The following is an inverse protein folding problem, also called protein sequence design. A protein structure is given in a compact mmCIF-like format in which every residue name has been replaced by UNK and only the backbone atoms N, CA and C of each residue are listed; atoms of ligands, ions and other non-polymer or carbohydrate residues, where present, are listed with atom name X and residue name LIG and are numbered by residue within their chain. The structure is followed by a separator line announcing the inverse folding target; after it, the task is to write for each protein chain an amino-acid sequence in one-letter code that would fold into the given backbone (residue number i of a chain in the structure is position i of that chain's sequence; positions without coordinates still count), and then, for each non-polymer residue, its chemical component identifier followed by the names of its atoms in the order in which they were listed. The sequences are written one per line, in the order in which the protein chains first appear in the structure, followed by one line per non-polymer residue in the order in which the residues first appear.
data_IF_729250710412
#
_entry.id   IF_729250710412
#
_cell.length_a   1.000
_cell.length_b   1.000
_cell.length_c   1.000
_cell.angle_alpha   90.00
_cell.angle_beta   90.00
_cell.angle_gamma   90.00
#
_symmetry.space_group_name_H-M   'P 1'
#
loop_
_entity.id
_entity.type
_entity.pdbx_description
1 polymer ?
#
# COMPACT_ATOMS: atom_id res chain seq x y z
N UNK A 1 -15.31 -20.32 -10.47
CA UNK A 1 -14.39 -20.42 -9.53
C UNK A 1 -12.92 -19.45 -9.66
N UNK A 2 -13.10 -18.05 -9.74
CA UNK A 2 -12.33 -17.21 -9.76
C UNK A 2 -11.13 -17.03 -9.10
N UNK A 3 -10.43 -17.86 -9.18
CA UNK A 3 -9.05 -17.88 -8.32
C UNK A 3 -8.43 -15.96 -8.39
N UNK A 4 -8.46 -15.07 -7.71
CA UNK A 4 -7.77 -13.83 -8.00
C UNK A 4 -6.52 -14.32 -7.54
N UNK A 5 -5.60 -14.64 -8.76
CA UNK A 5 -3.94 -14.84 -9.08
C UNK A 5 -3.89 -13.53 -8.57
N UNK A 6 -2.75 -12.90 -7.72
CA UNK A 6 -2.50 -11.85 -7.41
C UNK A 6 -1.35 -11.40 -8.41
N UNK A 7 -1.76 -10.24 -9.00
CA UNK A 7 -0.65 -9.68 -10.62
C UNK A 7 0.76 -9.99 -10.39
N UNK A 8 1.39 -10.79 -10.98
CA UNK A 8 2.77 -11.04 -11.10
C UNK A 8 3.16 -9.62 -10.99
N UNK A 9 4.50 -9.68 -10.52
CA UNK A 9 5.57 -8.43 -11.07
C UNK A 9 5.70 -7.78 -12.18
N UNK A 10 5.72 -6.36 -12.71
CA UNK A 10 6.01 -5.61 -13.96
C UNK A 10 7.01 -6.17 -14.87
N UNK A 11 8.20 -6.98 -14.28
CA UNK A 11 9.28 -7.51 -15.27
C UNK A 11 8.85 -9.02 -15.29
N UNK A 12 8.01 -9.68 -14.36
CA UNK A 12 7.13 -11.54 -14.59
C UNK A 12 6.72 -10.91 -15.64
N UNK A 13 5.57 -9.80 -16.21
CA UNK A 13 4.85 -9.56 -17.08
C UNK A 13 5.58 -9.46 -18.43
N UNK A 14 6.81 -8.67 -18.09
CA UNK A 14 7.86 -8.30 -19.05
C UNK A 14 8.06 -9.72 -19.66
N UNK A 15 8.50 -10.69 -19.06
CA UNK A 15 9.09 -11.93 -19.12
C UNK A 15 8.02 -12.45 -19.95
N UNK A 16 6.61 -12.90 -19.09
CA UNK A 16 6.22 -13.61 -19.77
C UNK A 16 5.79 -13.10 -21.44
N UNK A 17 5.91 -12.09 -21.63
CA UNK A 17 5.37 -11.41 -22.89
C UNK A 17 6.50 -12.15 -24.04
N UNK A 18 7.83 -11.56 -23.83
CA UNK A 18 8.88 -12.29 -24.08
C UNK A 18 8.81 -13.79 -24.49
N UNK A 19 7.97 -14.35 -23.76
CA UNK A 19 8.33 -16.17 -23.78
C UNK A 19 7.17 -16.28 -24.72
N UNK A 20 5.85 -15.35 -24.90
CA UNK A 20 5.09 -15.87 -25.67
C UNK A 20 5.04 -15.77 -26.83
N UNK A 21 5.77 -14.04 -27.05
CA UNK A 21 6.23 -13.97 -28.58
C UNK A 21 7.64 -14.93 -29.11
N UNK A 22 7.70 -15.81 -28.66
CA UNK A 22 9.16 -16.71 -29.08
C UNK A 22 8.28 -17.66 -29.10
N UNK A 23 6.97 -18.27 -28.58
CA UNK A 23 6.68 -19.40 -29.09
C UNK A 23 5.92 -19.35 -29.86
N UNK A 24 5.21 -18.06 -30.57
CA UNK A 24 4.41 -17.75 -31.19
C UNK A 24 4.96 -17.84 -32.69
N UNK A 25 6.88 -17.02 -32.53
CA UNK A 25 7.53 -17.27 -33.29
C UNK A 25 7.70 -18.42 -33.89
N UNK A 26 7.90 -19.80 -32.92
CA UNK A 26 8.04 -21.15 -33.62
C UNK A 26 7.11 -21.51 -34.59
N UNK A 27 5.78 -21.17 -33.75
CA UNK A 27 4.43 -21.60 -34.68
C UNK A 27 4.74 -20.80 -35.53
N UNK A 28 5.45 -20.30 -36.40
CA UNK A 28 5.49 -19.61 -37.74
C UNK A 28 4.33 -18.26 -37.70
N UNK A 29 4.19 -17.96 -36.46
CA UNK A 29 3.42 -16.24 -36.02
C UNK A 29 4.35 -15.31 -35.70
N UNK A 30 4.25 -13.96 -36.34
CA UNK A 30 5.03 -13.50 -36.11
C UNK A 30 4.18 -12.41 -35.50
N UNK A 31 4.26 -11.93 -34.20
CA UNK A 31 3.29 -10.74 -33.94
C UNK A 31 4.99 -10.10 -32.81
N UNK A 32 4.58 -8.56 -32.75
CA UNK A 32 5.55 -7.40 -32.58
C UNK A 32 5.50 -7.72 -30.96
N UNK A 33 7.09 -7.09 -30.20
CA UNK A 33 6.82 -7.25 -28.91
C UNK A 33 5.55 -6.27 -28.27
N UNK A 34 4.91 -5.34 -28.93
CA UNK A 34 4.28 -4.56 -28.35
C UNK A 34 2.79 -5.06 -28.11
N UNK A 35 2.38 -6.13 -29.55
CA UNK A 35 1.17 -7.27 -29.67
C UNK A 35 1.27 -7.96 -28.55
N UNK A 36 2.47 -8.65 -28.46
CA UNK A 36 2.63 -9.69 -27.23
C UNK A 36 2.09 -9.39 -25.73
N UNK A 37 2.55 -8.00 -25.51
CA UNK A 37 2.08 -6.87 -24.09
C UNK A 37 0.54 -7.11 -24.22
N UNK A 38 -0.21 -6.71 -25.17
CA UNK A 38 -1.37 -6.45 -25.05
C UNK A 38 -2.12 -7.53 -25.04
N UNK A 39 -1.44 -8.86 -25.44
CA UNK A 39 -2.45 -10.05 -24.84
C UNK A 39 -2.37 -10.65 -23.61
N UNK A 40 -1.43 -10.31 -23.00
CA UNK A 40 -0.73 -11.02 -21.84
C UNK A 40 -1.64 -9.67 -20.80
N UNK A 41 -2.14 -8.23 -21.20
CA UNK A 41 -3.34 -7.95 -20.62
C UNK A 41 -4.29 -8.49 -20.38
N UNK A 42 -5.16 -8.65 -21.83
CA UNK A 42 -6.18 -9.52 -22.31
C UNK A 42 -5.90 -10.77 -21.19
N UNK A 43 -5.01 -11.08 -20.98
CA UNK A 43 -4.75 -12.88 -20.20
C UNK A 43 -5.33 -12.53 -18.82
N UNK A 44 -4.84 -11.23 -18.64
CA UNK A 44 -5.15 -10.96 -16.80
C UNK A 44 -6.28 -9.93 -16.81
N UNK A 45 -7.40 -9.93 -17.91
CA UNK A 45 -8.65 -9.27 -18.06
C UNK A 45 -8.37 -8.11 -17.93
N UNK A 46 -7.25 -7.44 -18.35
CA UNK A 46 -7.49 -5.95 -18.64
C UNK A 46 -7.29 -5.55 -20.45
N UNK A 47 -7.75 -4.41 -20.45
CA UNK A 47 -8.25 -3.81 -22.09
C UNK A 47 -6.88 -3.82 -22.67
N UNK A 48 -6.14 -3.28 -22.04
CA UNK A 48 -4.39 -2.94 -23.10
C UNK A 48 -3.43 -3.04 -21.53
N UNK A 49 -2.26 -3.38 -22.52
CA UNK A 49 -0.70 -3.27 -21.35
C UNK A 49 -1.07 -1.80 -20.56
N UNK A 50 -1.00 -0.86 -21.36
CA UNK A 50 -1.31 0.45 -20.66
C UNK A 50 -1.88 0.82 -18.90
N UNK A 51 -3.43 -0.14 -19.18
CA UNK A 51 -3.99 -0.70 -18.05
C UNK A 51 -3.78 -1.27 -16.67
N UNK A 52 -3.21 -2.50 -17.44
CA UNK A 52 -2.16 -3.56 -16.92
C UNK A 52 -0.93 -3.13 -16.34
N UNK A 53 -0.50 -2.05 -16.88
CA UNK A 53 0.59 -1.49 -16.57
C UNK A 53 0.54 -0.63 -15.37
N UNK A 54 -0.63 0.15 -15.55
CA UNK A 54 -0.96 1.13 -14.30
C UNK A 54 -1.10 0.69 -13.09
N UNK A 55 -2.12 -1.00 -13.01
CA UNK A 55 -2.58 -1.58 -11.78
C UNK A 55 -1.37 -2.28 -11.14
N UNK A 56 -0.20 -2.79 -11.90
CA UNK A 56 0.49 -3.04 -11.34
C UNK A 56 2.01 -2.33 -11.05
N UNK A 57 1.95 -0.96 -11.81
CA UNK A 57 2.69 -0.28 -11.13
C UNK A 57 2.27 1.23 -10.43
N UNK A 58 1.47 1.17 -9.87
CA UNK A 58 0.78 1.67 -8.64
C UNK A 58 0.28 1.02 -7.33
N UNK A 59 1.44 0.63 -7.60
CA UNK A 59 1.44 -0.02 -6.01
C UNK A 59 3.28 -0.29 -5.74
N UNK A 60 3.64 1.22 -5.20
CA UNK A 60 4.71 1.24 -4.40
C UNK A 60 4.36 0.23 -2.78
N UNK A 61 5.44 -0.32 -2.92
CA UNK A 61 5.56 -1.32 -1.26
C UNK A 61 4.80 -0.41 -0.10
N UNK A 62 3.81 -0.83 -0.07
CA UNK A 62 3.02 0.39 1.06
C UNK A 62 3.39 -0.13 2.06
N UNK A 63 4.03 0.54 2.80
CA UNK A 63 4.84 0.20 3.84
C UNK A 63 3.88 -0.33 5.55
N UNK A 64 2.32 0.32 5.10
CA UNK A 64 1.29 -0.29 5.70
C UNK A 64 0.74 -0.98 5.28
N UNK A 65 0.96 -2.58 6.11
CA UNK A 65 -0.55 -3.82 5.54
C UNK A 65 -1.26 -3.96 7.16
N UNK A 66 -2.82 -3.68 6.28
CA UNK A 66 -3.37 -4.46 7.61
C UNK A 66 -3.09 -5.75 8.19
N UNK A 67 -3.29 -5.66 9.59
CA UNK A 67 -2.16 -7.33 10.52
C UNK A 67 -0.96 -6.63 10.26
N UNK A 68 -0.41 -5.54 10.11
CA UNK A 68 1.04 -5.47 10.95
C UNK A 68 1.05 -5.12 11.93
N UNK A 69 1.66 -5.53 12.90
CA UNK A 69 1.94 -4.65 14.03
C UNK A 69 2.97 -3.46 13.28
N UNK A 70 3.15 -2.26 14.60
CA UNK A 70 4.11 -1.25 14.41
C UNK A 70 3.77 -0.40 15.69
N UNK A 71 5.09 0.51 15.82
CA UNK A 71 5.38 1.36 16.93
C UNK A 71 5.56 2.49 16.18
N UNK A 72 5.37 3.50 17.68
CA UNK A 72 5.28 5.09 17.16
C UNK A 72 5.22 5.84 18.22
N UNK A 73 5.36 7.06 17.75
CA UNK A 73 4.79 8.14 18.81
C UNK A 73 3.15 8.40 18.93
N UNK A 74 2.80 8.75 19.36
CA UNK A 74 1.41 9.59 19.22
C UNK A 74 0.82 10.50 20.30
N UNK A 75 1.86 11.71 20.23
CA UNK A 75 1.09 12.71 21.19
C UNK A 75 2.22 13.04 21.80
N UNK A 76 3.44 12.63 21.62
CA UNK A 76 4.57 12.25 22.80
C UNK A 76 4.63 11.25 23.54
N UNK A 77 3.37 10.05 23.08
CA UNK A 77 3.41 8.67 23.73
C UNK A 77 3.89 7.77 23.31
N UNK A 78 4.70 6.77 23.34
CA UNK A 78 5.21 5.62 22.55
C UNK A 78 3.81 4.17 22.74
N UNK A 79 3.21 3.58 21.40
CA UNK A 79 2.31 2.93 21.75
C UNK A 79 2.59 1.88 20.87
N UNK A 80 2.33 0.36 20.99
CA UNK A 80 2.26 -0.53 20.35
C UNK A 80 1.16 -0.74 19.56
N UNK A 81 0.73 -1.20 18.46
CA UNK A 81 -0.79 -1.12 17.47
C UNK A 81 -0.59 -2.12 16.75
N UNK A 82 -1.60 -2.40 16.42
CA UNK A 82 -1.97 -3.46 15.05
C UNK A 82 -2.47 -2.56 14.05
N UNK A 83 -2.12 -2.46 12.50
CA UNK A 83 -3.25 -1.84 11.64
C UNK A 83 -4.13 -2.71 11.51
N UNK A 84 -5.57 -1.90 11.76
CA UNK A 84 -6.54 -2.70 11.27
C UNK A 84 -7.65 -2.08 9.76
N UNK A 85 -6.83 -1.07 9.38
CA UNK A 85 -7.07 -0.64 8.09
C UNK A 85 -6.25 0.51 7.47
N UNK A 86 -6.02 0.25 6.22
CA UNK A 86 -5.25 1.76 5.46
C UNK A 86 -6.01 1.30 4.09
N UNK A 87 -6.28 2.67 3.71
CA UNK A 87 -6.93 3.75 3.05
C UNK A 87 -5.66 4.06 2.44
N UNK A 88 -5.78 3.79 1.10
CA UNK A 88 -4.82 5.29 -0.21
C UNK A 88 -5.34 6.42 -0.48
N UNK A 89 -4.86 7.37 0.06
CA UNK A 89 -5.79 8.14 -0.46
C UNK A 89 -4.72 9.09 -1.60
N UNK A 90 -4.60 10.30 -2.51
CA UNK A 90 -4.07 10.74 -3.26
C UNK A 90 -3.30 10.15 -4.57
N UNK A 91 -3.94 8.76 -4.44
CA UNK A 91 -2.87 7.61 -5.83
C UNK A 91 -1.62 7.22 -5.01
N UNK A 92 -1.57 7.49 -3.69
CA UNK A 92 -0.82 6.72 -2.70
C UNK A 92 1.08 7.37 -2.00
N UNK A 93 0.59 8.77 -1.86
CA UNK A 93 0.94 9.67 -1.53
C UNK A 93 0.74 9.86 -0.19
N UNK A 94 -0.63 9.61 0.32
CA UNK A 94 -1.16 9.93 1.85
C UNK A 94 -1.92 8.19 2.11
N UNK A 95 -1.58 7.78 3.28
CA UNK A 95 -2.71 7.06 4.00
C UNK A 95 -3.38 7.42 5.39
N UNK A 96 -4.66 6.68 5.28
CA UNK A 96 -5.35 6.98 6.12
C UNK A 96 -5.28 5.48 7.48
N UNK A 97 -4.66 5.68 8.20
CA UNK A 97 -4.34 4.45 8.77
C UNK A 97 -5.51 4.31 9.91
N UNK A 98 -6.45 3.24 10.25
CA UNK A 98 -7.00 2.61 11.54
C UNK A 98 -5.61 1.79 12.37
N UNK A 99 -5.80 1.84 13.52
CA UNK A 99 -4.80 1.27 14.17
C UNK A 99 -5.93 1.14 15.75
N UNK A 100 -5.82 -0.24 15.76
CA UNK A 100 -5.83 -0.96 17.55
C UNK A 100 -4.58 -1.13 17.94
N UNK A 101 -4.91 0.03 19.24
CA UNK A 101 -3.78 -0.38 20.48
C UNK A 101 -3.58 -1.96 20.91
N UNK A 102 -2.85 -2.40 21.00
CA UNK A 102 -2.74 -3.36 21.66
C UNK A 102 -2.82 -3.31 23.44
N UNK A 103 -2.21 -1.78 24.00
CA UNK A 103 -3.03 -1.32 25.48
C UNK A 103 -3.82 -0.10 24.90
N UNK A 104 -4.58 0.40 26.20
CA UNK A 104 -5.21 1.53 26.07
C UNK A 104 -4.40 2.23 26.62
N UNK A 105 -3.37 3.14 25.46
CA UNK A 105 -2.74 4.26 25.82
C UNK A 105 -3.23 5.16 26.60
N UNK A 106 -2.88 6.23 27.56
CA UNK A 106 -3.45 7.43 27.60
C UNK A 106 -3.24 8.70 26.62
N UNK A 107 -3.58 9.15 26.18
CA UNK A 107 -3.01 9.89 24.50
C UNK A 107 -3.11 11.38 25.23
N UNK A 108 -3.05 11.65 26.72
CA UNK A 108 -3.12 13.34 27.34
C UNK A 108 -1.99 13.16 28.30
N UNK A 109 -1.29 14.17 28.08
CA UNK A 109 -0.06 14.63 29.09
C UNK A 109 -0.19 15.69 29.77
N UNK A 110 -1.62 15.48 30.33
CA UNK A 110 -1.82 16.72 31.71
C UNK A 110 -2.16 15.63 32.58
N UNK A 111 -1.65 15.57 34.22
CA UNK A 111 -2.71 15.08 35.13
C UNK A 111 -4.21 15.09 35.51
N UNK A 112 -4.74 16.52 35.05
CA UNK A 112 -6.17 16.68 35.20
C UNK A 112 -6.77 15.96 34.37
N UNK A 113 -6.34 15.25 33.29
CA UNK A 113 -7.69 14.45 32.27
C UNK A 113 -7.10 13.18 31.66
N UNK A 114 -7.77 11.83 31.44
CA UNK A 114 -6.97 11.09 30.98
C UNK A 114 -8.21 10.71 29.83
N UNK A 115 -7.29 10.27 28.46
CA UNK A 115 -7.94 9.61 27.51
C UNK A 115 -7.60 8.66 26.72
N UNK A 116 -8.09 7.63 27.52
CA UNK A 116 -7.51 6.06 26.90
C UNK A 116 -8.44 6.00 25.15
N UNK A 117 -7.40 5.64 24.80
CA UNK A 117 -7.86 5.58 23.11
C UNK A 117 -6.99 4.03 22.47
N UNK A 118 -8.09 3.18 22.68
CA UNK A 118 -7.93 1.70 21.89
C UNK A 118 -7.85 1.27 20.37
N UNK A 119 -8.44 2.95 20.16
CA UNK A 119 -8.37 2.62 18.77
C UNK A 119 -7.95 4.16 18.12
N UNK A 120 -6.80 3.73 16.83
CA UNK A 120 -6.89 5.61 16.29
C UNK A 120 -6.79 5.66 14.90
N UNK A 121 -7.55 6.55 14.20
CA UNK A 121 -7.39 6.90 13.16
C UNK A 121 -6.24 8.33 12.95
N UNK A 122 -5.94 7.63 11.86
CA UNK A 122 -4.97 8.57 11.60
C UNK A 122 -4.56 8.98 10.10
N UNK A 123 -4.23 10.18 9.53
CA UNK A 123 -3.58 10.32 8.22
C UNK A 123 -1.93 10.57 8.48
N UNK A 124 -1.18 9.86 7.25
CA UNK A 124 -0.08 9.67 7.38
C UNK A 124 0.36 9.95 5.99
N UNK A 125 1.45 10.65 5.83
CA UNK A 125 2.34 9.88 4.55
C UNK A 125 3.05 9.01 4.34
N UNK A 126 3.60 8.81 3.27
CA UNK A 126 4.04 7.55 3.02
C UNK A 126 5.33 7.45 3.82
N UNK A 127 6.46 8.43 4.70
CA UNK A 127 6.91 8.43 5.55
C UNK A 127 6.66 8.02 7.03
N UNK A 128 5.14 7.87 7.14
CA UNK A 128 4.94 7.70 8.59
C UNK A 128 4.63 8.92 9.62
N UNK A 129 4.51 9.76 9.05
CA UNK A 129 4.72 11.00 9.60
C UNK A 129 3.29 11.38 8.86
N UNK A 130 2.25 11.93 10.54
CA UNK A 130 1.32 12.78 9.83
C UNK A 130 1.79 14.24 10.48
N UNK A 131 0.55 14.77 8.73
CA UNK A 131 0.74 15.88 8.24
C UNK A 131 -0.13 17.25 9.49
N UNK A 132 -0.72 16.55 10.38
CA UNK A 132 -1.36 17.36 12.01
C UNK A 132 0.08 17.60 12.94
N UNK A 133 0.25 18.42 13.01
CA UNK A 133 0.98 18.84 14.19
C UNK A 133 0.47 19.54 15.33
N UNK A 134 1.04 19.08 16.86
CA UNK A 134 0.57 20.05 17.74
C UNK A 134 0.85 21.20 17.74
N UNK A 135 0.37 22.40 18.94
CA UNK A 135 0.64 23.47 18.66
C UNK A 135 2.38 23.53 19.61
N UNK A 136 3.05 22.41 19.75
CA UNK A 136 4.71 22.34 19.71
C UNK A 136 5.39 21.91 18.64
N UNK A 137 4.52 22.00 17.56
CA UNK A 137 4.94 22.19 16.57
C UNK A 137 5.51 20.09 15.67
N UNK A 138 5.63 19.42 16.96
CA UNK A 138 5.54 18.06 16.47
C UNK A 138 4.54 17.23 15.97
N UNK A 139 4.83 16.19 14.90
CA UNK A 139 3.87 15.36 14.55
C UNK A 139 3.01 14.71 15.53
N UNK A 140 1.67 14.77 15.25
CA UNK A 140 0.34 14.11 16.28
C UNK A 140 0.94 12.62 15.69
N UNK A 141 1.31 11.92 14.95
CA UNK A 141 1.86 10.74 15.07
C UNK A 141 2.70 9.92 13.89
N UNK A 142 3.81 9.50 14.72
CA UNK A 142 4.99 9.23 13.63
C UNK A 142 5.03 7.58 14.10
N UNK A 143 5.78 6.99 13.12
CA UNK A 143 5.62 5.73 12.87
C UNK A 143 7.00 5.12 12.63
N UNK A 144 7.42 4.95 14.25
CA UNK A 144 8.68 3.22 13.40
C UNK A 144 8.54 2.31 12.24
N UNK A 145 8.83 2.85 11.62
CA UNK A 145 8.73 1.64 10.46
C UNK A 145 10.13 0.92 10.47
#
# INVERSE_FOLDING_TARGET
MSETSPLPGLEALKNLARRLRRALEEEGNFISHSEALELVAHQHGFRDWNTLHAACGNKPPTPFQVGSKIRGDYLGQSFSAEIVSVTALAGGDRYTLTLDLDEAVDVVTFDSFSAFRKRVRASVRRDGISDARTSNGEPHLRLAL
#
